data_IF_441786245539
#
_entry.id   IF_441786245539
#
_cell.length_a   1.000
_cell.length_b   1.000
_cell.length_c   1.000
_cell.angle_alpha   90.00
_cell.angle_beta   90.00
_cell.angle_gamma   90.00
#
_symmetry.space_group_name_H-M   'P 1'
#
loop_
_entity.id
_entity.type
_entity.pdbx_description
1 polymer ?
#
# COMPACT_ATOMS: atom_id res chain seq x y z
N UNK A 1 -12.66 16.00 3.95
CA UNK A 1 -11.24 14.99 4.00
C UNK A 1 -10.69 15.51 4.00
N UNK A 2 -9.56 15.60 4.74
CA UNK A 2 -7.96 16.21 5.23
C UNK A 2 -7.82 16.00 3.98
N UNK A 3 -6.33 17.13 3.16
CA UNK A 3 -5.96 17.19 2.09
C UNK A 3 -4.49 16.07 1.64
N UNK A 4 -4.21 15.07 1.86
CA UNK A 4 -2.89 14.02 1.79
C UNK A 4 -1.61 15.45 2.23
N UNK A 5 -0.86 15.10 2.75
CA UNK A 5 0.54 15.84 2.73
C UNK A 5 1.74 15.07 2.80
N UNK A 6 2.16 15.19 1.46
CA UNK A 6 3.13 14.43 1.20
C UNK A 6 4.80 14.40 2.36
N UNK A 7 4.80 15.70 2.87
CA UNK A 7 6.03 15.81 3.79
C UNK A 7 5.22 15.33 4.66
N UNK A 8 4.28 15.09 5.50
CA UNK A 8 4.13 14.55 6.77
C UNK A 8 3.96 13.34 6.59
N UNK A 9 3.46 12.42 5.52
CA UNK A 9 3.89 11.32 4.94
C UNK A 9 4.85 10.66 4.95
N UNK A 10 5.54 11.33 4.24
CA UNK A 10 6.95 10.80 4.23
C UNK A 10 8.03 10.85 5.60
N UNK A 11 7.70 11.76 6.43
CA UNK A 11 8.55 12.01 7.46
C UNK A 11 7.81 10.65 8.54
N UNK A 12 6.67 10.80 8.46
CA UNK A 12 6.36 9.02 9.35
C UNK A 12 6.79 7.67 9.23
N UNK A 13 7.00 7.42 7.84
CA UNK A 13 7.59 6.43 7.07
C UNK A 13 9.19 6.17 6.88
N UNK A 14 9.99 5.48 6.77
CA UNK A 14 11.31 5.65 6.28
C UNK A 14 11.36 4.93 5.07
N UNK A 15 12.42 4.54 3.98
CA UNK A 15 12.38 4.69 3.18
C UNK A 15 11.73 3.29 2.38
N UNK A 16 13.09 2.06 2.89
CA UNK A 16 12.23 0.43 3.04
C UNK A 16 10.84 0.38 3.20
N UNK A 17 9.96 1.31 3.76
CA UNK A 17 8.27 1.41 4.10
C UNK A 17 8.02 1.90 2.84
N UNK A 18 8.51 2.86 2.29
CA UNK A 18 7.73 3.35 1.19
C UNK A 18 7.89 2.86 0.00
N UNK A 19 9.21 2.32 -0.06
CA UNK A 19 9.43 1.12 -1.55
C UNK A 19 8.89 0.30 -1.41
N UNK A 20 8.48 -0.63 0.21
CA UNK A 20 7.12 -1.75 0.18
C UNK A 20 5.91 -1.60 -0.78
N UNK A 21 5.69 0.23 0.33
CA UNK A 21 4.16 0.57 -0.48
C UNK A 21 4.36 0.70 -2.39
N UNK A 22 5.46 1.68 -2.84
CA UNK A 22 5.47 1.49 -4.12
C UNK A 22 5.35 0.07 -5.10
N UNK A 23 5.97 -1.09 -4.48
CA UNK A 23 5.89 -2.22 -5.08
C UNK A 23 4.88 -3.03 -4.96
N UNK A 24 3.68 -2.56 -3.50
CA UNK A 24 2.44 -2.86 -3.99
C UNK A 24 1.56 -2.40 -4.98
N UNK A 25 1.71 -0.84 -5.09
CA UNK A 25 0.94 -0.50 -5.89
C UNK A 25 1.25 -0.52 -7.64
N UNK A 26 2.73 -1.30 -7.65
CA UNK A 26 3.07 -1.47 -9.09
C UNK A 26 2.98 -2.77 -9.87
N UNK A 27 1.79 -3.53 -8.97
CA UNK A 27 1.44 -5.12 -9.08
C UNK A 27 0.84 -4.96 -10.32
N UNK A 28 1.39 -5.54 -11.27
CA UNK A 28 0.62 -6.04 -12.54
C UNK A 28 -0.79 -6.61 -12.41
N UNK A 29 -1.72 -6.38 -11.73
CA UNK A 29 -3.00 -6.48 -12.21
C UNK A 29 -3.56 -5.56 -13.04
N UNK A 30 -4.21 -6.08 -14.14
CA UNK A 30 -5.44 -5.23 -14.75
C UNK A 30 -5.44 -3.78 -14.12
N UNK A 31 -4.95 -2.63 -14.54
CA UNK A 31 -5.21 -1.44 -13.41
C UNK A 31 -6.78 -1.43 -12.64
N UNK A 32 -7.76 -1.89 -13.60
CA UNK A 32 -8.88 -1.38 -13.27
C UNK A 32 -9.60 -2.53 -12.14
N UNK A 33 -9.02 -3.30 -12.59
CA UNK A 33 -9.64 -5.23 -11.43
C UNK A 33 -8.91 -4.24 -10.27
N UNK A 34 -7.57 -4.14 -10.46
CA UNK A 34 -6.86 -4.17 -9.21
C UNK A 34 -7.72 -2.95 -8.12
N UNK A 35 -7.93 -2.18 -8.99
CA UNK A 35 -8.66 -0.98 -7.85
C UNK A 35 -10.06 -1.03 -7.86
N UNK A 36 -10.71 -1.77 -8.84
CA UNK A 36 -12.38 -2.45 -8.23
C UNK A 36 -11.52 -3.59 -7.28
N UNK A 37 -11.44 -4.38 -7.12
CA UNK A 37 -10.88 -5.53 -6.10
C UNK A 37 -10.37 -4.62 -4.83
N UNK A 38 -9.28 -4.01 -4.64
CA UNK A 38 -8.96 -3.35 -3.67
C UNK A 38 -9.81 -2.14 -3.00
N UNK A 39 -10.20 -1.52 -3.60
CA UNK A 39 -11.12 -0.62 -3.16
C UNK A 39 -12.35 -1.39 -2.54
N UNK A 40 -12.92 -2.34 -2.76
CA UNK A 40 -13.95 -3.29 -2.27
C UNK A 40 -13.18 -4.19 -1.08
N UNK A 41 -12.42 -4.68 -1.12
CA UNK A 41 -11.40 -5.37 0.02
C UNK A 41 -11.05 -4.18 1.14
N UNK A 42 -11.00 -2.66 0.84
CA UNK A 42 -10.34 -1.74 1.38
C UNK A 42 -11.85 -1.34 2.98
N UNK A 43 -13.38 -1.47 1.61
CA UNK A 43 -14.58 -0.34 2.26
C UNK A 43 -15.21 -2.21 2.92
N UNK A 44 -15.07 -3.14 2.49
CA UNK A 44 -16.46 -4.04 2.57
C UNK A 44 -15.68 -5.54 3.57
N UNK A 45 -14.17 -5.61 3.63
CA UNK A 45 -13.59 -6.69 4.37
C UNK A 45 -13.86 -7.00 5.86
N UNK A 46 -14.23 -7.92 6.48
CA UNK A 46 -13.52 -8.01 7.73
C UNK A 46 -11.95 -7.80 8.87
N UNK A 47 -12.29 -7.39 9.46
CA UNK A 47 -10.78 -7.39 10.51
C UNK A 47 -10.29 -8.78 10.71
N UNK A 48 -9.08 -8.53 10.18
CA UNK A 48 -8.23 -9.74 10.18
C UNK A 48 -8.43 -10.88 8.79
N UNK A 49 -9.05 -10.14 7.80
CA UNK A 49 -9.41 -10.71 6.36
C UNK A 49 -7.82 -10.11 6.00
N UNK A 50 -7.36 -10.94 4.99
CA UNK A 50 -6.00 -11.02 4.26
C UNK A 50 -6.78 -11.25 2.72
N UNK A 51 -5.68 -10.68 1.68
CA UNK A 51 -6.19 -10.78 0.49
C UNK A 51 -4.71 -10.75 -0.14
N UNK A 52 -4.66 -11.44 -1.21
CA UNK A 52 -3.49 -11.47 -1.89
C UNK A 52 -3.13 -10.74 -3.39
N UNK A 53 -2.48 -10.90 -3.75
CA UNK A 53 -1.91 -9.59 -4.30
C UNK A 53 -0.43 -10.12 -5.46
N UNK A 54 -0.46 -11.33 -5.99
CA UNK A 54 1.01 -10.92 -6.44
C UNK A 54 1.87 -11.80 -5.27
N UNK A 55 2.74 -11.35 -5.09
CA UNK A 55 3.74 -11.38 -3.89
C UNK A 55 3.52 -10.45 -3.18
N UNK A 56 2.49 -9.71 -3.07
CA UNK A 56 2.11 -9.01 -1.95
C UNK A 56 0.70 -9.44 -1.49
N UNK A 57 0.83 -9.11 0.02
CA UNK A 57 -0.66 -9.04 0.91
C UNK A 57 -0.98 -8.19 1.53
N UNK A 58 -2.38 -8.01 1.54
CA UNK A 58 -3.02 -6.81 2.55
C UNK A 58 -3.97 -7.47 3.58
N UNK A 59 -3.97 -7.08 4.73
CA UNK A 59 -4.49 -7.59 5.86
C UNK A 59 -5.64 -6.24 6.22
N UNK A 60 -6.59 -6.49 6.65
CA UNK A 60 -7.07 -5.17 7.09
C UNK A 60 -7.00 -5.63 9.05
N UNK A 61 -6.45 -4.62 9.25
CA UNK A 61 -5.40 -4.81 11.30
C UNK A 61 -7.41 -3.54 11.89
N UNK A 62 -7.78 -3.24 11.14
CA UNK A 62 -9.23 -2.50 11.76
C UNK A 62 -9.70 -1.56 10.52
N UNK A 63 -10.93 -0.65 11.34
CA UNK A 63 -11.51 -0.15 10.87
C UNK A 63 -10.94 1.13 9.76
N UNK A 64 -9.94 1.42 9.97
CA UNK A 64 -8.86 2.58 9.83
C UNK A 64 -7.62 2.31 8.53
N UNK A 65 -6.83 1.51 9.19
CA UNK A 65 -5.78 0.97 8.57
C UNK A 65 -5.79 -0.23 8.25
N UNK A 66 -4.60 -0.53 7.05
CA UNK A 66 -4.21 -1.51 6.65
C UNK A 66 -2.50 -2.42 6.73
N UNK A 67 -2.45 -3.67 6.79
CA UNK A 67 -1.29 -3.96 7.13
C UNK A 67 -0.89 -4.71 5.40
N UNK A 68 -0.08 -3.73 4.75
CA UNK A 68 0.28 -4.34 3.46
C UNK A 68 1.82 -5.34 3.99
N UNK A 69 2.24 -6.30 3.45
CA UNK A 69 3.74 -7.18 3.51
C UNK A 69 3.68 -7.89 2.06
N UNK A 70 4.75 -8.62 2.11
CA UNK A 70 5.62 -9.24 0.59
C UNK A 70 5.50 -10.72 1.77
N UNK A 71 4.90 -11.90 1.47
CA UNK A 71 5.82 -13.08 1.53
C UNK A 71 6.67 -13.71 1.02
N UNK A 72 7.31 -13.55 -0.45
CA UNK A 72 8.32 -13.98 -1.07
C UNK A 72 9.61 -14.03 -1.16
N UNK A 73 9.88 -12.45 -0.08
CA UNK A 73 11.49 -12.77 0.13
C UNK A 73 11.65 -13.42 1.40
N UNK A 74 12.96 -14.26 1.06
CA UNK A 74 13.69 -14.89 2.09
C UNK A 74 14.03 -13.82 3.05
N UNK A 75 13.93 -12.17 2.77
CA UNK A 75 13.91 -10.93 3.35
C UNK A 75 12.93 -11.06 4.77
N UNK A 76 11.42 -11.77 4.25
CA UNK A 76 10.42 -11.09 5.39
C UNK A 76 10.43 -12.38 6.91
N UNK A 77 11.38 -13.41 5.94
CA UNK A 77 11.87 -14.46 7.00
C UNK A 77 12.89 -13.84 8.22
N UNK A 78 13.58 -13.11 7.53
CA UNK A 78 14.69 -12.69 8.29
C UNK A 78 14.64 -11.12 8.95
N UNK A 79 13.46 -10.20 8.24
CA UNK A 79 13.61 -9.11 9.57
C UNK A 79 12.12 -8.54 9.01
N UNK A 80 10.73 -9.59 9.59
CA UNK A 80 9.66 -8.88 9.06
C UNK A 80 8.88 -7.39 9.35
N UNK A 81 9.74 -7.14 10.67
CA UNK A 81 9.22 -5.85 10.99
C UNK A 81 9.93 -4.81 9.69
N UNK A 82 10.15 -4.57 8.75
CA UNK A 82 10.86 -4.34 8.18
C UNK A 82 10.46 -4.26 6.96
N UNK A 83 9.65 -5.48 6.70
CA UNK A 83 8.80 -5.76 5.57
C UNK A 83 7.22 -6.05 5.83
N UNK A 84 7.03 -4.55 6.39
CA UNK A 84 5.13 -4.30 6.96
C UNK A 84 5.26 -2.97 6.77
N UNK A 85 4.38 -2.59 6.41
CA UNK A 85 3.58 -1.55 6.35
C UNK A 85 2.19 -1.20 6.79
N UNK A 86 1.93 0.02 7.76
CA UNK A 86 0.68 -0.22 8.27
C UNK A 86 0.50 1.04 7.91
N UNK A 87 -0.82 1.45 6.95
CA UNK A 87 -1.04 2.76 6.21
C UNK A 87 -2.64 3.07 6.94
N UNK A 88 -3.38 4.07 6.86
CA UNK A 88 -4.56 4.19 6.55
C UNK A 88 -5.40 4.20 5.43
N UNK A 89 -6.32 3.68 5.25
CA UNK A 89 -7.23 3.13 4.47
C UNK A 89 -7.98 3.96 3.51
N UNK A 90 -7.81 5.30 3.63
CA UNK A 90 -7.92 7.04 3.34
C UNK A 90 -6.91 7.04 2.50
N UNK A 91 -5.49 7.15 2.74
CA UNK A 91 -4.44 7.68 2.67
C UNK A 91 -4.12 6.89 1.83
N UNK A 92 -4.37 5.28 1.86
CA UNK A 92 -4.03 4.40 0.18
C UNK A 92 -4.80 4.46 -0.59
N UNK A 93 -6.07 4.52 -0.32
CA UNK A 93 -7.22 4.97 -1.73
C UNK A 93 -6.07 6.08 -2.44
N UNK A 94 -6.17 7.36 -1.73
CA UNK A 94 -5.76 8.35 -2.22
C UNK A 94 -4.56 8.06 -3.21
N UNK A 95 -3.97 7.01 -2.52
CA UNK A 95 -2.38 6.97 -3.33
C UNK A 95 -2.82 5.91 -4.06
N UNK A 96 -3.35 5.07 -4.36
CA UNK A 96 -3.85 4.35 -5.37
C UNK A 96 -4.33 5.20 -6.97
N UNK A 97 -5.46 5.88 -6.34
CA UNK A 97 -5.94 7.19 -7.44
C UNK A 97 -4.79 7.92 -8.00
N UNK A 98 -3.98 8.11 -7.24
CA UNK A 98 -2.68 9.29 -7.75
C UNK A 98 -1.82 8.13 -8.76
N UNK A 99 -1.84 6.58 -8.27
CA UNK A 99 -0.75 6.12 -9.44
C UNK A 99 -1.73 5.92 -10.71
N UNK A 100 -3.45 5.80 -10.37
CA UNK A 100 -3.86 5.79 -11.98
C UNK A 100 -3.89 7.21 -12.89
N UNK A 101 -3.46 7.90 -12.29
CA UNK A 101 -3.76 9.32 -12.76
C UNK A 101 -1.90 10.07 -13.50
N UNK A 102 -1.13 9.39 -12.50
CA UNK A 102 0.13 10.10 -12.91
C UNK A 102 1.12 8.69 -13.32
N UNK A 103 1.20 7.42 -13.07
CA UNK A 103 1.35 6.47 -12.95
C UNK A 103 2.56 5.82 -12.16
N UNK A 104 3.24 4.92 -12.08
CA UNK A 104 3.70 4.93 -10.58
C UNK A 104 5.05 5.43 -10.25
N UNK A 105 6.08 5.75 -11.41
CA UNK A 105 7.10 6.50 -11.34
C UNK A 105 7.22 8.21 -11.21
N UNK A 106 6.34 8.55 -11.54
CA UNK A 106 5.63 10.00 -11.08
C UNK A 106 5.09 9.99 -9.29
N UNK A 107 4.68 8.65 -9.04
CA UNK A 107 4.37 8.72 -7.60
C UNK A 107 5.86 8.19 -6.79
N UNK A 108 6.73 7.60 -7.53
CA UNK A 108 7.93 7.02 -6.61
C UNK A 108 8.59 8.69 -6.62
N UNK A 109 8.77 9.59 -7.94
CA UNK A 109 9.07 10.45 -7.35
C UNK A 109 8.95 11.68 -6.31
N UNK A 110 7.32 11.32 -5.85
CA UNK A 110 7.10 12.47 -4.84
C UNK A 110 7.51 12.08 -3.33
N UNK A 111 7.23 10.55 -3.32
CA UNK A 111 7.61 9.87 -2.15
C UNK A 111 9.01 9.33 -1.42
N UNK A 112 9.44 9.23 -2.70
CA UNK A 112 11.43 8.97 -2.68
C UNK A 112 12.21 9.87 -3.03
N UNK A 113 12.03 10.95 -3.52
CA UNK A 113 12.98 11.99 -3.36
C UNK A 113 12.69 13.19 -2.86
#
# INVERSE_FOLDING_TARGET
MGTFNYGTFIEKYNRIALEMLLSFLDVEINDDDFNKEIKYFLNDSKIGEKKELGDHFIEKINLQEVLIYNETAEMFAQNPSQYRFVIDIAQLVFLINQKMVLGIEDLRAKLCN
#
